data_IF_067340692681
#
_entry.id   IF_067340692681
#
_cell.length_a   1.000
_cell.length_b   1.000
_cell.length_c   1.000
_cell.angle_alpha   90.00
_cell.angle_beta   90.00
_cell.angle_gamma   90.00
#
_symmetry.space_group_name_H-M   'P 1'
#
loop_
_entity.id
_entity.type
_entity.pdbx_description
1 polymer ?
#
# COMPACT_ATOMS: atom_id res chain seq x y z
N UNK A 1 -32.18 14.56 -23.60
CA UNK A 1 -31.33 14.35 -22.96
C UNK A 1 -30.03 12.84 -23.45
N UNK A 2 -29.01 13.52 -23.77
CA UNK A 2 -28.54 12.58 -24.03
C UNK A 2 -28.50 11.19 -22.31
N UNK A 3 -28.35 10.25 -23.31
CA UNK A 3 -28.53 8.91 -22.03
C UNK A 3 -27.04 8.40 -21.73
N UNK A 4 -26.32 9.09 -20.93
CA UNK A 4 -25.09 8.96 -20.30
C UNK A 4 -24.55 7.44 -20.39
N UNK A 5 -24.25 6.41 -20.86
CA UNK A 5 -24.45 5.12 -20.07
C UNK A 5 -23.63 5.26 -19.07
N UNK A 6 -23.49 3.98 -17.92
CA UNK A 6 -22.97 3.59 -16.64
C UNK A 6 -21.23 3.93 -17.17
N UNK A 7 -20.95 3.33 -18.53
CA UNK A 7 -19.10 3.35 -18.63
C UNK A 7 -19.30 4.90 -18.86
N UNK A 8 -19.74 5.76 -19.85
CA UNK A 8 -19.24 7.12 -19.95
C UNK A 8 -18.86 8.03 -18.72
N UNK A 9 -20.14 7.12 -17.88
CA UNK A 9 -20.87 8.34 -16.50
C UNK A 9 -19.38 7.69 -15.22
N UNK A 10 -18.90 6.67 -15.87
CA UNK A 10 -17.68 5.88 -14.22
C UNK A 10 -16.26 5.80 -15.24
N UNK A 11 -16.27 6.04 -16.48
CA UNK A 11 -15.14 5.63 -17.41
C UNK A 11 -13.76 5.94 -16.70
N UNK A 12 -13.46 6.92 -15.95
CA UNK A 12 -11.93 7.31 -15.37
C UNK A 12 -12.17 6.59 -14.14
N UNK A 13 -13.34 6.24 -13.49
CA UNK A 13 -13.00 5.25 -12.52
C UNK A 13 -12.42 3.91 -12.95
N UNK A 14 -13.32 3.37 -13.72
CA UNK A 14 -13.33 2.12 -14.23
C UNK A 14 -11.76 1.92 -14.99
N UNK A 15 -11.00 2.56 -15.72
CA UNK A 15 -9.78 2.76 -16.57
C UNK A 15 -8.67 2.86 -15.08
N UNK A 16 -8.69 3.52 -14.19
CA UNK A 16 -7.97 3.80 -13.46
C UNK A 16 -7.56 2.51 -12.55
N UNK A 17 -9.15 1.44 -12.01
CA UNK A 17 -9.14 0.64 -11.15
C UNK A 17 -8.52 -0.68 -12.51
N UNK A 18 -8.90 -0.54 -13.76
CA UNK A 18 -8.56 -2.03 -14.39
C UNK A 18 -6.83 -1.63 -14.88
N UNK A 19 -6.60 -0.26 -15.09
CA UNK A 19 -5.14 -0.12 -14.96
C UNK A 19 -4.06 -0.59 -13.89
N UNK A 20 -4.81 -0.47 -12.64
CA UNK A 20 -4.03 -0.42 -11.51
C UNK A 20 -4.11 -2.47 -10.99
N UNK A 21 -5.55 -2.84 -11.32
CA UNK A 21 -5.60 -4.02 -11.61
C UNK A 21 -4.75 -5.21 -12.65
N UNK A 22 -4.96 -4.64 -13.71
CA UNK A 22 -3.64 -4.95 -14.71
C UNK A 22 -2.11 -5.19 -13.99
N UNK A 23 -1.71 -3.91 -13.73
CA UNK A 23 -0.70 -3.76 -12.97
C UNK A 23 0.00 -4.31 -12.35
N UNK A 24 -0.88 -4.66 -11.02
CA UNK A 24 -0.83 -5.45 -10.07
C UNK A 24 -0.83 -6.73 -10.21
N UNK A 25 -1.53 -7.60 -11.15
CA UNK A 25 -1.58 -8.54 -12.00
C UNK A 25 -0.46 -8.92 -12.16
N UNK A 26 -0.17 -8.23 -13.40
CA UNK A 26 1.17 -8.59 -13.90
C UNK A 26 2.66 -8.65 -12.76
N UNK A 27 2.49 -7.75 -12.08
CA UNK A 27 3.09 -7.54 -10.87
C UNK A 27 3.53 -8.68 -10.16
N UNK A 28 2.36 -8.97 -9.53
CA UNK A 28 2.14 -10.59 -8.51
C UNK A 28 2.12 -11.85 -9.43
N UNK A 29 1.77 -11.92 -10.46
CA UNK A 29 1.95 -13.14 -11.80
C UNK A 29 3.44 -13.08 -12.16
N UNK A 30 3.96 -12.34 -12.46
CA UNK A 30 5.13 -12.38 -12.59
C UNK A 30 6.69 -12.30 -11.54
N UNK A 31 5.96 -11.94 -10.55
CA UNK A 31 7.61 -12.06 -9.41
C UNK A 31 7.02 -12.80 -8.46
N UNK A 32 5.01 -13.25 -8.08
CA UNK A 32 5.18 -14.08 -6.91
C UNK A 32 4.68 -15.62 -8.00
N UNK A 33 5.60 -16.63 -7.90
CA UNK A 33 5.06 -18.19 -8.15
C UNK A 33 3.67 -17.60 -7.27
N UNK A 34 2.88 -18.58 -7.63
CA UNK A 34 1.54 -18.93 -6.75
C UNK A 34 0.36 -19.71 -7.44
N UNK A 35 -0.10 -20.82 -6.81
CA UNK A 35 -1.09 -21.13 -7.45
C UNK A 35 -2.65 -20.26 -7.19
N UNK A 36 -2.85 -19.35 -8.34
CA UNK A 36 -4.06 -19.21 -8.86
C UNK A 36 -5.02 -19.58 -8.00
N UNK A 37 -5.28 -20.74 -8.44
CA UNK A 37 -6.87 -21.57 -7.95
C UNK A 37 -7.05 -21.89 -7.03
N UNK A 38 -5.90 -22.16 -6.03
CA UNK A 38 -5.78 -22.40 -4.50
C UNK A 38 -5.99 -20.67 -3.88
N UNK A 39 -5.24 -19.85 -4.34
CA UNK A 39 -5.25 -18.48 -3.62
C UNK A 39 -6.44 -17.80 -3.96
N UNK A 40 -7.31 -18.20 -4.57
CA UNK A 40 -8.40 -17.39 -4.82
C UNK A 40 -9.71 -18.61 -3.96
N UNK A 41 -9.65 -19.92 -3.76
CA UNK A 41 -10.48 -21.00 -3.27
C UNK A 41 -10.11 -20.79 -2.11
N UNK A 42 -8.67 -20.66 -1.24
CA UNK A 42 -8.86 -21.04 0.06
C UNK A 42 -8.97 -19.46 0.84
N UNK A 43 -8.80 -18.37 0.84
CA UNK A 43 -9.89 -17.32 1.39
C UNK A 43 -11.11 -17.45 1.56
N UNK A 44 -12.22 -17.98 0.16
CA UNK A 44 -13.32 -18.44 -0.10
C UNK A 44 -13.90 -19.23 1.43
N UNK A 45 -13.03 -20.74 1.26
CA UNK A 45 -13.37 -21.88 2.17
C UNK A 45 -13.09 -21.18 3.41
N UNK A 46 -12.14 -20.32 3.98
CA UNK A 46 -11.95 -19.70 5.07
C UNK A 46 -13.08 -18.51 5.47
N UNK A 47 -13.98 -18.25 5.06
CA UNK A 47 -15.29 -17.07 5.19
C UNK A 47 -16.22 -17.92 5.27
N UNK A 48 -16.30 -18.89 4.13
CA UNK A 48 -17.77 -20.12 4.38
C UNK A 48 -17.86 -21.32 5.12
N UNK A 49 -16.71 -21.78 5.75
CA UNK A 49 -16.48 -23.01 6.63
C UNK A 49 -16.17 -22.66 7.81
N UNK A 50 -15.26 -21.06 8.00
CA UNK A 50 -14.04 -21.35 9.12
C UNK A 50 -13.20 -21.90 9.45
N UNK A 51 -12.84 -22.88 8.40
CA UNK A 51 -11.66 -23.93 8.85
C UNK A 51 -10.45 -23.18 7.50
N UNK A 52 -9.29 -23.41 8.54
CA UNK A 52 -8.20 -22.16 8.34
C UNK A 52 -6.98 -23.48 7.82
N UNK A 53 -7.04 -24.68 8.18
CA UNK A 53 -6.68 -26.25 7.57
C UNK A 53 -6.11 -25.87 6.39
N UNK A 54 -6.76 -25.47 5.13
CA UNK A 54 -6.69 -25.47 3.85
C UNK A 54 -6.95 -26.63 3.17
N UNK A 55 -7.11 -27.34 3.44
CA UNK A 55 -7.73 -29.21 2.83
C UNK A 55 -9.32 -28.21 2.41
N UNK A 56 -8.85 -27.88 0.92
CA UNK A 56 -10.03 -28.12 0.04
C UNK A 56 -11.02 -28.47 -0.81
N UNK A 57 -9.94 -29.96 -0.82
CA UNK A 57 -10.70 -30.60 -1.54
C UNK A 57 -10.38 -32.43 -0.71
N UNK A 58 -11.54 -33.27 -0.43
CA UNK A 58 -11.43 -34.80 0.47
C UNK A 58 -10.15 -35.52 0.24
N UNK A 59 -9.40 -35.92 1.09
CA UNK A 59 -8.58 -36.72 0.95
C UNK A 59 -8.69 -37.98 0.62
N UNK A 60 -7.99 -38.75 -0.52
CA UNK A 60 -8.32 -39.40 -1.46
C UNK A 60 -7.75 -40.84 -0.17
N UNK A 61 -7.14 -41.29 0.88
CA UNK A 61 -6.85 -42.23 1.20
C UNK A 61 -6.72 -41.82 2.81
N UNK A 62 -6.96 -42.80 3.78
CA UNK A 62 -6.59 -42.10 5.52
C UNK A 62 -5.09 -41.71 5.37
N UNK A 63 -4.20 -42.25 5.24
CA UNK A 63 -2.61 -41.79 5.34
C UNK A 63 -3.12 -40.24 5.21
N UNK A 64 -3.60 -40.02 4.24
CA UNK A 64 -3.16 -38.53 3.70
C UNK A 64 -4.13 -37.91 4.27
N UNK A 65 -5.45 -37.90 5.20
CA UNK A 65 -6.30 -37.51 6.05
C UNK A 65 -5.16 -37.87 7.18
N UNK A 66 -4.95 -38.46 7.38
CA UNK A 66 -3.37 -38.57 9.26
C UNK A 66 -2.53 -36.89 8.62
N UNK A 67 -2.15 -37.21 7.71
CA UNK A 67 -1.00 -36.49 7.58
C UNK A 67 -1.46 -34.61 7.56
N UNK A 68 -2.90 -34.70 6.66
CA UNK A 68 -3.60 -33.41 6.48
C UNK A 68 -3.58 -32.90 8.02
N UNK A 69 -3.87 -33.55 8.40
CA UNK A 69 -4.06 -33.40 10.50
C UNK A 69 -3.17 -32.74 11.14
N UNK A 70 -1.96 -33.62 10.68
CA UNK A 70 -0.90 -33.35 11.68
C UNK A 70 0.39 -32.02 10.80
N UNK A 71 0.07 -32.07 9.51
CA UNK A 71 1.21 -31.13 8.90
C UNK A 71 0.44 -30.04 8.29
N UNK A 72 -0.79 -29.70 8.22
CA UNK A 72 -1.63 -29.33 6.75
C UNK A 72 -1.55 -30.10 5.15
N UNK A 73 -2.39 -29.72 4.39
CA UNK A 73 -2.24 -30.21 3.22
C UNK A 73 -0.83 -30.08 2.79
N UNK A 74 -0.41 -30.94 1.36
CA UNK A 74 0.48 -30.72 0.56
C UNK A 74 1.20 -29.48 0.94
N UNK A 75 2.81 -29.56 1.34
CA UNK A 75 3.51 -28.14 1.42
C UNK A 75 3.53 -27.41 0.01
N UNK A 76 3.34 -28.65 -1.09
CA UNK A 76 3.30 -27.98 -2.41
C UNK A 76 1.97 -27.12 -2.85
N UNK A 77 1.11 -26.91 -1.63
CA UNK A 77 -0.75 -26.34 -1.75
C UNK A 77 -0.49 -25.13 -1.90
N UNK A 78 0.64 -24.81 -1.63
CA UNK A 78 0.58 -22.45 -1.22
C UNK A 78 2.03 -22.54 -1.43
N UNK A 79 2.94 -23.19 -0.52
CA UNK A 79 4.57 -22.81 -0.69
C UNK A 79 5.36 -23.63 -1.60
N UNK A 80 5.09 -24.34 -1.95
CA UNK A 80 6.58 -24.70 -3.27
C UNK A 80 6.93 -23.59 -3.30
N UNK A 81 5.76 -22.40 -4.03
CA UNK A 81 6.19 -21.69 -4.73
C UNK A 81 6.74 -20.11 -4.17
N UNK A 82 6.58 -20.13 -2.65
CA UNK A 82 7.60 -18.99 -2.05
C UNK A 82 8.72 -19.85 -1.85
N UNK A 83 9.46 -20.54 -1.29
CA UNK A 83 10.82 -21.07 -1.44
C UNK A 83 11.13 -20.94 -3.32
N UNK A 84 10.44 -21.41 -4.04
CA UNK A 84 10.62 -21.15 -5.19
C UNK A 84 10.84 -20.09 -5.77
N UNK A 85 10.10 -19.11 -5.76
CA UNK A 85 9.99 -17.72 -6.00
C UNK A 85 10.79 -16.78 -5.25
N UNK A 86 10.73 -17.07 -3.91
CA UNK A 86 11.97 -16.72 -3.27
C UNK A 86 13.30 -16.98 -3.99
N UNK A 87 13.71 -18.58 -3.91
CA UNK A 87 14.94 -19.06 -4.72
C UNK A 87 14.89 -18.78 -6.13
N UNK A 88 14.37 -18.75 -6.62
CA UNK A 88 14.44 -18.45 -8.32
C UNK A 88 13.91 -17.15 -8.93
N UNK A 89 13.21 -16.15 -7.78
CA UNK A 89 12.38 -15.33 -8.58
C UNK A 89 13.11 -13.62 -7.83
N UNK A 90 13.16 -14.01 -6.27
CA UNK A 90 14.01 -13.02 -5.55
C UNK A 90 14.95 -12.28 -5.94
N UNK A 91 15.41 -12.64 -6.93
CA UNK A 91 16.61 -11.83 -8.07
C UNK A 91 15.75 -10.87 -9.02
N UNK A 92 14.95 -11.38 -9.69
CA UNK A 92 14.13 -10.25 -9.92
C UNK A 92 13.58 -8.91 -9.41
N UNK A 93 13.10 -9.80 -8.53
CA UNK A 93 11.67 -8.34 -7.52
C UNK A 93 13.18 -7.14 -7.46
N UNK A 94 14.35 -6.72 -7.54
CA UNK A 94 15.24 -5.39 -7.43
C UNK A 94 14.83 -4.74 -9.07
N UNK A 95 14.73 -5.56 -9.94
CA UNK A 95 14.22 -4.95 -11.39
C UNK A 95 13.00 -4.71 -11.35
N UNK A 96 11.56 -4.43 -10.61
CA UNK A 96 10.71 -4.33 -11.19
C UNK A 96 10.82 -2.80 -10.30
N UNK A 97 11.58 -2.32 -9.24
CA UNK A 97 12.17 -1.10 -8.38
C UNK A 97 12.62 -0.59 -9.41
N UNK A 98 13.98 -0.79 -10.25
CA UNK A 98 14.95 -0.52 -11.35
C UNK A 98 14.00 0.15 -12.55
N UNK A 99 12.40 -0.78 -12.96
CA UNK A 99 11.52 -0.25 -13.99
C UNK A 99 10.74 0.95 -13.06
N UNK A 100 10.57 0.91 -12.07
CA UNK A 100 9.59 1.60 -11.49
C UNK A 100 10.49 3.17 -11.45
N UNK A 101 11.82 3.12 -11.06
CA UNK A 101 12.65 4.25 -11.52
C UNK A 101 12.86 4.74 -12.49
N UNK A 102 12.85 3.93 -13.34
CA UNK A 102 13.36 4.25 -15.20
C UNK A 102 11.86 5.13 -15.69
N UNK A 103 10.80 4.45 -15.17
CA UNK A 103 9.36 5.21 -15.09
C UNK A 103 9.42 6.63 -14.90
N UNK A 104 9.70 7.02 -13.71
CA UNK A 104 9.86 8.06 -13.41
C UNK A 104 10.69 8.91 -13.77
N UNK A 105 12.12 8.29 -13.94
CA UNK A 105 12.71 8.61 -14.73
C UNK A 105 13.08 9.58 -16.06
N UNK A 106 12.32 8.66 -16.56
CA UNK A 106 11.53 9.25 -18.10
C UNK A 106 10.36 9.87 -18.53
N UNK A 107 9.45 9.80 -16.86
CA UNK A 107 8.66 10.99 -17.03
C UNK A 107 9.11 11.98 -16.56
N UNK A 108 10.21 12.09 -15.94
CA UNK A 108 10.82 13.34 -15.31
C UNK A 108 11.37 14.04 -16.93
N UNK A 109 12.01 13.27 -17.73
CA UNK A 109 12.52 13.94 -18.70
C UNK A 109 11.71 14.26 -19.77
N UNK A 110 10.45 13.56 -19.95
CA UNK A 110 10.07 13.67 -20.87
C UNK A 110 8.05 15.14 -20.53
N UNK A 111 8.49 14.86 -19.30
CA UNK A 111 7.33 16.08 -18.65
C UNK A 111 7.46 17.17 -18.02
N UNK A 112 8.90 17.11 -17.52
CA UNK A 112 9.69 18.25 -17.11
C UNK A 112 9.46 18.31 -15.65
N UNK A 113 10.45 19.39 -14.52
CA UNK A 113 9.94 19.87 -13.54
C UNK A 113 8.68 20.55 -13.71
N UNK A 114 7.39 20.75 -12.73
CA UNK A 114 6.39 21.74 -12.51
C UNK A 114 6.88 23.03 -11.99
N UNK A 115 6.50 24.12 -12.27
CA UNK A 115 7.37 25.05 -11.70
C UNK A 115 6.50 26.32 -11.95
N UNK A 116 5.45 26.49 -10.67
CA UNK A 116 4.33 27.81 -10.89
C UNK A 116 5.56 29.09 -10.86
N UNK A 117 4.84 29.80 -11.52
CA UNK A 117 5.39 31.57 -11.61
C UNK A 117 4.66 32.23 -10.59
N UNK A 118 5.74 32.45 -9.41
CA UNK A 118 5.66 33.36 -8.05
C UNK A 118 6.11 34.89 -8.07
N UNK A 119 5.65 35.70 -8.38
CA UNK A 119 5.55 37.27 -8.42
C UNK A 119 5.68 37.53 -6.90
N UNK A 120 4.76 37.08 -5.78
CA UNK A 120 4.11 37.40 -4.69
C UNK A 120 4.68 35.98 -3.54
N UNK A 121 5.94 35.96 -3.23
CA UNK A 121 6.38 35.25 -2.59
C UNK A 121 5.49 35.50 -0.91
N UNK A 122 5.02 36.04 -0.71
CA UNK A 122 4.58 36.23 1.16
C UNK A 122 3.33 36.36 1.03
N UNK A 123 2.52 36.22 0.01
CA UNK A 123 1.03 35.80 0.09
C UNK A 123 1.02 34.38 -0.26
N UNK A 124 1.20 34.05 1.70
CA UNK A 124 1.46 32.45 1.56
C UNK A 124 -0.10 32.07 2.04
N UNK A 125 -0.62 31.10 2.18
CA UNK A 125 -1.77 30.41 2.83
C UNK A 125 -1.27 29.00 3.16
N UNK A 126 -2.29 28.79 4.79
CA UNK A 126 -2.15 27.84 5.34
C UNK A 126 -2.46 26.26 4.25
N UNK A 127 -1.84 25.54 4.15
CA UNK A 127 -2.99 24.57 3.52
C UNK A 127 -2.37 22.57 4.55
N UNK A 128 -1.24 22.75 5.54
CA UNK A 128 -1.15 21.97 6.25
C UNK A 128 -1.53 22.44 7.36
N UNK A 129 -2.19 21.98 8.81
CA UNK A 129 -1.83 22.65 9.87
C UNK A 129 -0.61 21.56 10.61
N UNK A 130 -0.20 21.77 11.84
CA UNK A 130 0.71 21.30 12.40
C UNK A 130 0.53 19.65 12.53
N UNK A 131 -1.13 19.57 12.74
CA UNK A 131 -1.17 18.15 13.01
C UNK A 131 -0.97 17.12 12.05
N UNK A 132 -1.43 18.00 10.64
CA UNK A 132 -1.78 17.09 9.09
C UNK A 132 0.46 16.85 8.79
N UNK A 133 1.10 18.08 9.17
CA UNK A 133 2.47 17.52 8.75
C UNK A 133 2.89 16.96 9.50
N UNK A 134 2.38 17.07 11.27
CA UNK A 134 3.20 15.55 12.21
C UNK A 134 2.70 13.88 11.54
N UNK A 135 1.54 14.02 11.29
CA UNK A 135 0.73 12.91 10.55
C UNK A 135 1.83 12.37 9.64
N UNK A 136 2.11 12.87 8.59
CA UNK A 136 3.13 13.35 7.36
C UNK A 136 3.76 12.37 7.17
N UNK A 137 5.12 13.84 7.88
CA UNK A 137 6.15 13.02 8.10
C UNK A 137 6.27 12.26 9.13
N UNK A 138 5.85 11.66 10.15
CA UNK A 138 6.09 10.23 10.91
C UNK A 138 5.03 9.16 10.13
N UNK A 139 4.58 9.19 9.31
CA UNK A 139 4.05 8.19 8.39
C UNK A 139 5.47 8.29 7.59
N UNK A 140 5.88 8.81 6.78
CA UNK A 140 7.05 8.69 5.68
C UNK A 140 8.60 8.27 7.05
N UNK A 141 8.30 8.55 7.82
CA UNK A 141 9.85 7.97 8.80
C UNK A 141 9.47 6.71 8.65
N UNK A 142 8.16 6.27 9.48
CA UNK A 142 7.88 4.74 9.49
C UNK A 142 7.75 4.32 8.41
N UNK A 143 7.41 4.71 7.10
CA UNK A 143 7.58 3.71 6.18
C UNK A 143 8.67 3.63 5.33
N UNK A 144 9.50 4.38 5.11
CA UNK A 144 10.53 4.04 5.39
C UNK A 144 11.61 3.37 5.86
N UNK A 145 11.05 3.14 7.00
CA UNK A 145 11.55 2.30 8.13
C UNK A 145 11.59 1.00 7.66
N UNK A 146 10.07 0.89 7.60
CA UNK A 146 9.52 -0.58 7.62
C UNK A 146 9.92 -1.04 6.17
N UNK A 147 10.20 -0.23 4.82
CA UNK A 147 10.50 -0.87 4.06
C UNK A 147 12.00 -0.87 3.73
N UNK A 148 13.20 -0.45 4.39
CA UNK A 148 14.26 -1.01 4.71
C UNK A 148 14.32 -2.31 5.35
N UNK A 149 13.53 -2.46 6.70
CA UNK A 149 13.71 -3.25 7.41
C UNK A 149 12.84 -4.70 6.75
N UNK A 150 11.55 -4.44 6.09
CA UNK A 150 10.93 -5.63 5.05
C UNK A 150 12.05 -5.75 4.26
N UNK A 151 12.42 -5.49 3.04
CA UNK A 151 13.56 -5.82 2.00
C UNK A 151 14.59 -6.78 2.91
N UNK A 152 15.22 -6.39 4.15
CA UNK A 152 15.95 -7.13 4.40
C UNK A 152 15.28 -8.65 4.90
N UNK A 153 14.26 -8.36 5.57
CA UNK A 153 13.55 -9.97 5.53
C UNK A 153 13.29 -10.78 4.56
N UNK A 154 12.85 -9.92 3.41
CA UNK A 154 12.73 -10.80 1.71
C UNK A 154 14.53 -11.02 1.43
N UNK A 155 15.01 -9.87 1.86
CA UNK A 155 16.96 -10.57 0.86
C UNK A 155 17.72 -10.97 1.98
N UNK A 156 17.26 -11.72 3.32
CA UNK A 156 17.98 -12.13 4.45
C UNK A 156 19.11 -12.59 4.18
N UNK A 157 19.53 -13.74 2.82
CA UNK A 157 20.43 -14.20 2.30
C UNK A 157 21.40 -13.41 1.90
N UNK A 158 21.08 -12.05 1.23
CA UNK A 158 22.22 -11.06 0.68
C UNK A 158 22.74 -10.46 2.10
N UNK A 159 22.10 -10.04 2.67
CA UNK A 159 22.70 -9.90 4.03
C UNK A 159 23.52 -10.38 5.25
N UNK A 160 23.54 -11.77 5.23
CA UNK A 160 24.31 -12.60 5.40
C UNK A 160 23.71 -13.30 6.68
N UNK A 161 22.53 -13.22 7.02
CA UNK A 161 21.47 -13.08 8.33
C UNK A 161 22.31 -12.70 9.40
N UNK A 162 22.06 -13.38 10.85
CA UNK A 162 22.91 -13.27 12.38
C UNK A 162 22.21 -11.93 12.88
N UNK A 163 22.51 -11.54 13.30
CA UNK A 163 22.27 -10.35 14.33
C UNK A 163 21.52 -9.56 13.58
N UNK A 164 22.04 -9.00 12.50
CA UNK A 164 21.27 -7.88 11.86
C UNK A 164 20.08 -8.17 11.03
N UNK A 165 20.02 -9.33 10.96
CA UNK A 165 19.03 -9.81 10.41
C UNK A 165 17.72 -10.39 10.87
N UNK A 166 17.90 -10.42 12.79
CA UNK A 166 17.20 -10.68 13.83
C UNK A 166 16.77 -9.52 14.48
N UNK A 167 17.40 -8.29 14.10
CA UNK A 167 17.31 -7.12 14.83
C UNK A 167 16.22 -6.39 13.68
N UNK A 168 16.53 -6.36 12.94
CA UNK A 168 15.58 -5.93 11.46
C UNK A 168 14.43 -6.62 11.49
N UNK A 169 14.62 -7.33 11.67
CA UNK A 169 13.15 -8.53 11.84
C UNK A 169 12.02 -8.04 13.00
N UNK A 170 12.47 -7.85 14.12
CA UNK A 170 11.78 -7.39 15.40
C UNK A 170 11.99 -5.93 15.04
N UNK A 171 13.12 -5.20 14.53
CA UNK A 171 12.09 -3.65 14.01
C UNK A 171 11.29 -3.44 13.82
N UNK A 172 11.05 -4.46 12.33
CA UNK A 172 9.69 -4.46 11.15
C UNK A 172 8.66 -4.97 11.82
N UNK A 173 8.43 -5.97 12.77
CA UNK A 173 7.49 -6.33 13.05
C UNK A 173 6.64 -5.10 13.97
N UNK A 174 7.75 -4.41 15.40
CA UNK A 174 7.43 -3.45 15.86
C UNK A 174 6.62 -2.33 15.55
N UNK A 175 7.57 -1.29 13.93
CA UNK A 175 7.27 -0.39 13.73
C UNK A 175 6.11 -0.79 12.49
N UNK A 176 5.59 -1.53 12.30
CA UNK A 176 4.08 -2.41 11.85
C UNK A 176 2.94 -2.23 13.14
N UNK A 177 3.44 -2.40 14.23
CA UNK A 177 2.32 -2.15 15.38
C UNK A 177 2.29 -0.48 15.34
N UNK A 178 3.48 0.50 15.44
CA UNK A 178 3.36 1.75 15.48
C UNK A 178 2.57 2.27 14.44
N UNK A 179 2.75 1.74 12.86
CA UNK A 179 2.40 2.23 11.59
C UNK A 179 0.83 2.32 11.87
N UNK A 180 0.19 1.42 12.57
CA UNK A 180 -1.35 0.68 12.59
C UNK A 180 -2.23 2.28 12.91
N UNK A 181 -1.86 3.18 14.19
CA UNK A 181 -2.64 4.04 14.18
C UNK A 181 -2.17 5.03 13.30
N UNK A 182 -0.76 5.34 12.67
CA UNK A 182 -0.59 5.84 11.65
C UNK A 182 -1.09 6.42 10.67
N UNK A 183 -1.13 5.02 9.94
CA UNK A 183 -1.82 4.81 9.05
C UNK A 183 -3.31 4.88 8.97
N UNK A 184 -4.04 4.75 9.92
CA UNK A 184 -5.28 5.23 10.40
C UNK A 184 -5.67 6.74 10.36
N UNK A 185 -4.72 7.60 11.26
CA UNK A 185 -4.79 8.64 11.17
C UNK A 185 -4.45 9.19 9.56
N UNK A 186 -3.34 8.99 8.78
CA UNK A 186 -3.53 9.01 7.54
C UNK A 186 -4.75 8.56 6.74
N UNK A 187 -5.35 7.95 7.05
CA UNK A 187 -6.45 7.57 6.08
C UNK A 187 -7.88 8.36 6.17
N UNK A 188 -7.82 8.69 7.77
CA UNK A 188 -8.75 9.85 8.06
C UNK A 188 -8.73 11.21 7.37
N UNK A 189 -7.16 11.41 7.54
CA UNK A 189 -7.27 13.01 7.02
C UNK A 189 -7.11 12.98 5.82
N UNK A 190 -6.50 11.96 5.01
CA UNK A 190 -6.88 11.88 3.33
C UNK A 190 -8.22 11.70 2.84
N UNK A 191 -9.13 11.10 4.09
CA UNK A 191 -10.95 10.92 3.70
C UNK A 191 -11.30 12.31 3.03
N UNK A 192 -11.06 12.89 2.00
CA UNK A 192 -11.70 14.09 1.71
C UNK A 192 -13.09 14.28 1.30
N UNK A 193 -13.85 13.40 1.05
CA UNK A 193 -15.11 12.86 0.58
C UNK A 193 -15.63 13.04 1.98
N UNK A 194 -15.06 12.69 3.03
CA UNK A 194 -15.68 12.82 4.33
C UNK A 194 -16.75 14.70 4.59
N UNK A 195 -15.81 15.44 4.39
CA UNK A 195 -16.48 17.20 3.68
C UNK A 195 -17.95 17.24 3.41
N UNK A 196 -18.39 15.98 2.28
CA UNK A 196 -19.37 16.02 1.48
C UNK A 196 -20.44 15.29 2.46
N UNK A 197 -19.76 14.16 3.19
CA UNK A 197 -20.91 13.45 3.76
C UNK A 197 -21.17 13.89 5.20
N UNK A 198 -19.93 14.49 5.90
CA UNK A 198 -20.45 15.17 7.45
C UNK A 198 -19.69 16.52 7.40
N UNK A 199 -20.28 17.16 6.61
CA UNK A 199 -19.90 18.53 6.25
C UNK A 199 -20.22 19.25 7.90
N UNK A 200 -19.39 19.32 8.60
CA UNK A 200 -19.31 20.11 9.89
C UNK A 200 -18.05 20.80 10.20
N UNK A 201 -17.62 21.09 11.45
CA UNK A 201 -16.46 22.09 11.45
C UNK A 201 -15.18 21.56 12.12
N UNK A 202 -15.27 20.43 12.21
CA UNK A 202 -14.41 18.90 12.85
C UNK A 202 -13.66 18.68 11.42
N UNK A 203 -14.62 17.69 10.58
CA UNK A 203 -14.11 17.36 9.15
C UNK A 203 -13.42 18.32 8.66
N UNK A 204 -13.70 19.50 8.57
CA UNK A 204 -13.42 20.88 7.86
C UNK A 204 -11.84 21.30 8.40
N UNK A 205 -11.52 20.99 9.51
CA UNK A 205 -10.32 21.21 10.44
C UNK A 205 -9.31 19.87 9.89
N UNK A 206 -9.91 18.96 10.22
CA UNK A 206 -9.28 17.58 9.99
C UNK A 206 -9.06 16.80 9.24
N UNK A 207 -9.39 16.98 8.14
CA UNK A 207 -9.33 16.49 6.44
C UNK A 207 -8.30 17.62 5.73
N UNK A 208 -7.86 16.69 4.60
CA UNK A 208 -6.77 17.42 3.71
C UNK A 208 -7.26 18.58 2.79
N UNK A 209 -6.95 20.02 3.19
CA UNK A 209 -8.19 20.56 1.75
C UNK A 209 -7.70 20.22 0.89
N UNK A 210 -8.74 20.63 -0.45
CA UNK A 210 -9.26 20.45 -1.72
C UNK A 210 -10.11 19.28 -1.86
N UNK A 211 -10.08 18.05 -3.11
CA UNK A 211 -11.14 17.56 -3.47
C UNK A 211 -10.10 16.20 -4.18
N UNK A 212 -10.75 15.16 -4.59
CA UNK A 212 -10.77 14.38 -5.07
C UNK A 212 -10.98 14.21 -6.57
N UNK A 213 -10.58 14.46 -7.65
CA UNK A 213 -10.73 13.57 -9.13
C UNK A 213 -10.84 12.26 -9.50
N UNK A 214 -11.48 11.48 -9.68
CA UNK A 214 -12.15 10.05 -9.83
C UNK A 214 -11.40 9.13 -9.64
N UNK A 215 -9.42 9.79 -10.57
CA UNK A 215 -8.29 8.99 -10.59
C UNK A 215 -8.05 8.79 -8.75
N UNK A 216 -7.71 10.46 -8.65
CA UNK A 216 -7.42 10.07 -7.14
C UNK A 216 -8.00 9.69 -5.66
N UNK A 217 -9.34 9.37 -6.42
CA UNK A 217 -10.53 8.99 -5.36
C UNK A 217 -10.09 7.54 -5.20
N UNK A 218 -9.94 6.52 -6.59
CA UNK A 218 -9.47 5.46 -6.50
C UNK A 218 -8.02 5.24 -5.64
N UNK A 219 -7.40 6.27 -6.05
CA UNK A 219 -6.08 6.02 -5.92
C UNK A 219 -5.95 5.71 -4.03
N UNK A 220 -6.63 6.87 -3.86
CA UNK A 220 -6.81 6.73 -2.17
C UNK A 220 -7.33 5.42 -1.66
N UNK A 221 -8.27 4.93 -2.33
CA UNK A 221 -9.12 3.68 -2.15
C UNK A 221 -8.02 2.46 -1.85
N UNK A 222 -7.63 2.40 -2.37
CA UNK A 222 -6.73 1.14 -3.40
C UNK A 222 -5.22 1.69 -1.78
N UNK A 223 -4.68 2.32 -1.70
CA UNK A 223 -4.14 2.82 -0.60
C UNK A 223 -3.99 2.19 0.39
N UNK A 224 -5.58 3.23 1.11
CA UNK A 224 -6.20 2.29 1.86
C UNK A 224 -6.13 0.80 1.92
N UNK A 225 -6.62 -0.06 1.25
CA UNK A 225 -6.61 -1.61 0.99
C UNK A 225 -5.57 -2.01 1.06
N UNK A 226 -4.66 -1.35 0.30
CA UNK A 226 -3.30 -2.03 0.76
C UNK A 226 -2.38 -1.85 2.12
N UNK A 227 -2.66 -0.65 2.43
CA UNK A 227 -2.42 -0.94 4.40
C UNK A 227 -2.79 -1.47 4.99
N UNK A 228 -4.69 -1.57 5.03
CA UNK A 228 -5.36 -2.82 5.15
C UNK A 228 -5.02 -3.81 5.65
N UNK A 229 -4.63 -4.12 4.32
CA UNK A 229 -3.89 -5.65 3.93
C UNK A 229 -2.76 -5.94 4.88
N UNK A 230 -1.43 -5.02 4.43
CA UNK A 230 -0.44 -5.34 5.24
C UNK A 230 -0.84 -5.45 6.84
N UNK A 231 -1.34 -4.29 7.75
CA UNK A 231 -1.46 -4.34 8.70
C UNK A 231 -2.13 -5.68 9.40
N UNK A 232 -3.14 -5.85 8.41
CA UNK A 232 -4.21 -7.02 8.89
C UNK A 232 -3.18 -8.42 8.40
N UNK A 233 -2.37 -8.91 7.77
CA UNK A 233 -1.63 -9.93 7.46
C UNK A 233 -0.38 -10.21 8.19
N UNK A 234 0.29 -8.58 8.45
CA UNK A 234 1.31 -8.43 9.86
C UNK A 234 1.01 -8.72 11.04
N UNK A 235 0.22 -8.07 11.20
CA UNK A 235 -0.71 -8.56 13.23
C UNK A 235 -0.82 -10.15 12.97
N UNK A 236 -1.64 -10.66 12.14
CA UNK A 236 -2.06 -12.06 12.05
C UNK A 236 -0.85 -12.50 12.11
N UNK A 237 0.31 -12.94 10.92
CA UNK A 237 1.47 -13.33 10.95
C UNK A 237 2.08 -13.33 11.90
N UNK A 238 2.39 -11.72 12.96
CA UNK A 238 3.04 -11.58 14.26
C UNK A 238 2.27 -12.64 15.68
N UNK A 239 0.86 -12.59 15.70
CA UNK A 239 -0.08 -13.13 16.34
C UNK A 239 0.17 -14.76 16.20
N UNK A 240 0.19 -15.76 15.04
CA UNK A 240 0.49 -16.43 14.85
C UNK A 240 1.80 -17.07 14.98
N UNK A 241 2.80 -16.34 16.13
CA UNK A 241 4.21 -16.86 15.91
C UNK A 241 4.06 -18.27 16.30
N UNK A 242 5.35 -18.80 15.55
CA UNK A 242 5.08 -20.22 15.60
C UNK A 242 5.93 -20.34 16.79
N UNK A 243 5.19 -21.33 17.74
CA UNK A 243 5.42 -21.89 19.21
C UNK A 243 5.46 -23.77 18.97
N UNK A 244 5.55 -23.90 20.40
CA UNK A 244 5.22 -25.62 20.24
C UNK A 244 4.22 -26.37 19.97
N UNK A 245 3.18 -25.45 20.12
CA UNK A 245 1.68 -25.61 20.19
C UNK A 245 1.33 -24.93 18.69
N UNK A 246 1.85 -24.39 17.74
CA UNK A 246 1.48 -24.02 16.12
C UNK A 246 1.04 -25.20 15.22
N UNK A 247 -0.34 -25.27 15.84
CA UNK A 247 -1.09 -26.78 14.86
C UNK A 247 -1.33 -26.27 13.28
N UNK A 248 -1.68 -27.51 12.57
CA UNK A 248 -1.15 -27.92 11.32
C UNK A 248 -2.36 -27.14 10.97
N UNK A 249 -3.60 -26.43 11.41
CA UNK A 249 -4.78 -25.67 11.26
C UNK A 249 -3.95 -24.01 10.64
N UNK A 250 -2.97 -24.05 10.96
CA UNK A 250 -2.77 -22.13 11.07
C UNK A 250 -1.38 -22.04 9.81
N UNK A 251 -1.16 -22.96 9.51
CA UNK A 251 0.16 -23.05 8.31
C UNK A 251 0.36 -22.75 7.54
N UNK A 252 -1.59 -23.21 6.91
CA UNK A 252 -1.45 -22.23 5.07
C UNK A 252 -2.05 -21.21 5.19
N UNK A 253 -2.74 -21.20 6.35
CA UNK A 253 -3.24 -19.56 6.59
C UNK A 253 -2.27 -18.72 6.97
N UNK A 254 -1.20 -18.59 7.45
CA UNK A 254 0.37 -18.23 7.64
C UNK A 254 0.73 -18.01 6.31
N UNK A 255 0.88 -19.00 4.96
CA UNK A 255 1.58 -19.05 4.19
C UNK A 255 0.66 -17.98 3.13
N UNK A 256 -0.48 -18.15 3.26
CA UNK A 256 -1.34 -17.15 2.21
C UNK A 256 -1.21 -16.18 2.79
N UNK A 257 -0.80 -15.13 4.09
CA UNK A 257 -0.92 -14.44 4.68
C UNK A 257 0.45 -13.52 4.25
N UNK A 258 1.26 -14.52 4.25
CA UNK A 258 3.19 -13.90 3.90
C UNK A 258 2.74 -13.93 2.09
N UNK A 259 2.19 -14.28 1.18
CA UNK A 259 1.67 -13.67 -0.29
C UNK A 259 1.29 -12.32 -0.14
N UNK A 260 0.12 -12.40 0.79
CA UNK A 260 -0.87 -11.45 0.71
C UNK A 260 -0.18 -9.93 0.79
N UNK A 261 0.63 -10.26 2.83
CA UNK A 261 1.54 -9.31 2.88
C UNK A 261 2.71 -8.51 2.17
N UNK A 262 3.31 -9.54 1.08
CA UNK A 262 4.67 -9.53 0.59
C UNK A 262 4.06 -8.64 -1.08
N UNK A 263 2.54 -9.34 -1.28
CA UNK A 263 2.08 -8.55 -2.44
C UNK A 263 1.68 -7.40 -2.30
N UNK A 264 0.70 -6.51 -1.19
CA UNK A 264 0.74 -5.67 -0.56
C UNK A 264 1.27 -5.13 -0.79
N UNK A 265 2.81 -5.11 -0.12
CA UNK A 265 3.69 -4.13 -0.22
C UNK A 265 4.71 -4.08 -1.21
N UNK A 266 4.52 -4.73 -2.59
CA UNK A 266 4.96 -4.27 -3.78
C UNK A 266 3.65 -3.17 -4.41
N UNK A 267 2.48 -3.41 -4.18
CA UNK A 267 1.92 -2.08 -4.40
C UNK A 267 1.51 -1.19 -4.23
N UNK A 268 1.93 -1.29 -2.81
CA UNK A 268 1.66 -0.09 -1.75
C UNK A 268 2.88 1.03 -2.22
N UNK A 269 4.00 0.27 -2.58
CA UNK A 269 5.60 0.75 -3.21
C UNK A 269 5.13 2.17 -4.08
N UNK A 270 3.98 1.80 -5.28
CA UNK A 270 3.81 2.54 -6.19
C UNK A 270 3.36 3.72 -5.96
N UNK A 271 2.52 3.81 -4.59
CA UNK A 271 2.28 5.18 -4.15
C UNK A 271 2.98 5.50 -3.56
N UNK A 272 3.65 5.52 -3.01
CA UNK A 272 5.05 5.89 -2.13
C UNK A 272 5.96 6.82 -2.65
N UNK A 273 6.63 6.22 -4.19
CA UNK A 273 7.22 6.28 -4.93
C UNK A 273 6.69 7.69 -5.46
N UNK A 274 5.56 6.95 -6.41
CA UNK A 274 4.87 8.47 -6.53
C UNK A 274 4.55 9.73 -5.61
N UNK A 275 4.64 9.89 -4.80
CA UNK A 275 4.73 10.94 -3.76
C UNK A 275 5.76 11.37 -3.22
N UNK A 276 7.15 10.30 -3.37
CA UNK A 276 8.35 11.10 -3.21
C UNK A 276 8.70 11.55 -4.44
N UNK A 277 8.46 11.30 -5.45
CA UNK A 277 8.63 11.79 -6.64
C UNK A 277 8.02 13.49 -6.63
N UNK A 278 6.48 13.02 -6.50
CA UNK A 278 6.21 14.51 -6.38
C UNK A 278 6.47 15.42 -5.75
N UNK A 279 6.81 14.85 -4.63
CA UNK A 279 7.01 16.35 -3.10
C UNK A 279 8.41 16.13 -3.71
N UNK A 280 9.50 15.74 -4.01
CA UNK A 280 11.24 15.87 -3.93
C UNK A 280 10.94 16.44 -5.47
N UNK A 281 10.46 15.77 -6.21
CA UNK A 281 11.23 16.13 -7.74
C UNK A 281 10.33 17.25 -8.70
N UNK A 282 9.70 16.02 -8.84
CA UNK A 282 7.94 16.51 -10.28
C UNK A 282 7.56 17.97 -9.75
N UNK A 283 7.53 18.65 -8.69
CA UNK A 283 7.14 19.51 -8.62
C UNK A 283 7.82 20.68 -7.67
N UNK A 284 8.09 22.18 -7.67
CA UNK A 284 9.12 23.08 -7.17
C UNK A 284 8.26 23.52 -6.39
N UNK A 285 8.59 23.36 -5.13
CA UNK A 285 8.17 23.95 -3.89
C UNK A 285 7.25 23.12 -2.96
N UNK A 286 7.04 21.78 -3.30
CA UNK A 286 6.23 20.70 -2.39
C UNK A 286 7.05 20.34 -1.30
N UNK A 287 8.12 20.18 -1.42
CA UNK A 287 8.69 19.93 -0.30
C UNK A 287 8.40 21.29 0.98
N UNK A 288 9.05 22.03 0.52
CA UNK A 288 8.97 23.70 1.14
C UNK A 288 7.72 23.58 1.94
N UNK A 289 6.56 23.54 1.16
CA UNK A 289 5.00 23.66 1.77
C UNK A 289 4.63 22.36 2.88
N UNK A 290 5.38 20.99 2.68
CA UNK A 290 5.03 20.10 3.35
C UNK A 290 5.89 20.37 4.62
N UNK A 291 6.89 21.08 4.75
CA UNK A 291 7.78 21.34 5.81
C UNK A 291 6.98 22.86 6.68
N UNK A 292 6.94 23.90 5.59
CA UNK A 292 6.31 24.95 6.46
C UNK A 292 4.97 24.87 6.73
N UNK A 293 4.15 24.15 6.08
CA UNK A 293 2.71 24.07 6.17
C UNK A 293 2.22 25.26 5.14
N UNK A 294 2.54 25.92 4.62
CA UNK A 294 2.41 27.49 3.51
C UNK A 294 2.60 27.05 1.98
N UNK A 295 2.02 27.55 1.24
CA UNK A 295 1.55 27.57 0.11
C UNK A 295 2.24 29.30 -0.51
N UNK A 296 2.65 30.38 -1.31
CA UNK A 296 2.70 30.79 -1.94
C UNK A 296 0.84 30.55 -2.94
N UNK A 297 -0.16 31.66 -2.88
CA UNK A 297 -1.38 31.27 -3.62
C UNK A 297 -1.36 31.44 -4.41
N UNK A 298 -0.85 32.16 -5.40
CA UNK A 298 0.01 32.07 -7.17
C UNK A 298 0.11 30.51 -7.22
N UNK A 299 0.88 29.82 -6.44
CA UNK A 299 1.75 28.73 -6.86
C UNK A 299 0.25 27.32 -7.07
N UNK A 300 -0.87 27.83 -5.70
CA UNK A 300 -1.71 26.90 -5.44
C UNK A 300 -2.74 26.90 -6.70
N UNK A 301 -2.98 28.52 -7.28
CA UNK A 301 -3.53 28.46 -8.12
C UNK A 301 -3.51 28.17 -9.58
N UNK A 302 -1.96 28.07 -9.96
CA UNK A 302 -1.54 27.58 -11.03
C UNK A 302 -1.65 25.90 -10.63
N UNK A 303 -1.47 25.12 -9.29
CA UNK A 303 -1.19 23.58 -9.39
C UNK A 303 -1.80 23.06 -8.82
N UNK A 304 -2.57 23.93 -7.75
CA UNK A 304 -3.67 22.61 -6.70
C UNK A 304 -4.69 23.87 -6.97
N UNK A 305 -5.79 24.37 -7.93
CA UNK A 305 -6.96 25.42 -7.45
C UNK A 305 -7.74 24.53 -6.75
N UNK A 306 -8.19 23.86 -6.95
CA UNK A 306 -9.37 22.94 -5.58
C UNK A 306 -8.62 23.14 -4.53
N UNK A 307 -7.38 23.10 -3.99
CA UNK A 307 -6.76 23.52 -2.68
C UNK A 307 -7.23 24.95 -2.05
N UNK A 308 -7.14 25.67 -3.18
CA UNK A 308 -7.35 26.97 -3.08
C UNK A 308 -8.33 27.60 -2.74
N UNK A 309 -9.69 26.61 -3.63
CA UNK A 309 -10.82 26.78 -3.52
C UNK A 309 -11.60 26.73 -2.45
N UNK A 310 -10.88 25.66 -1.77
CA UNK A 310 -11.46 25.13 -0.52
C UNK A 310 -10.91 25.84 0.86
N UNK A 311 -9.85 26.50 0.60
CA UNK A 311 -9.66 27.39 1.73
C UNK A 311 -10.14 28.75 1.59
N UNK A 312 -10.14 29.27 0.11
CA UNK A 312 -10.94 30.42 0.07
C UNK A 312 -12.51 30.19 0.54
N UNK A 313 -13.29 29.30 0.12
CA UNK A 313 -14.66 28.80 0.86
C UNK A 313 -14.75 28.66 2.02
N UNK A 314 -14.03 29.21 2.77
CA UNK A 314 -14.24 28.92 4.84
C UNK A 314 -13.92 30.48 4.93
N UNK A 315 -13.09 31.66 4.36
CA UNK A 315 -13.27 33.50 4.70
C UNK A 315 -14.95 33.79 4.20
#
# INVERSE_FOLDING_TARGET
MQSNTFFTRNRAYILTLLGLGVVGFIFVAFMMIMDWEYFVKFPLHVILSGDTRGVLVEPTSNYQAMVNAAFGPSYNAIAPEIIRASNERQEFIWWVFVAEIAIFCFMYVKYGRKVAVVTNPSDEVEVFNIFHRAVIWLNIVVIVSLIITGFNITWGMRSGGGEVAFFLRGSHEMLGLVWLPLWFAMSVIAFKDAKILFNNSMTKKLILKGSYTPMKRVIFIVFILMGASLLFSGITIWYLHPDAYTHSEFIQLKRYLIYVHFGASVLIMFFLMDFVYSVMIAVKGNLKGLISGKYPREHLAQLAPDVLADIQSKR
#
